data_IF_650883653585
#
_entry.id   IF_650883653585
#
_cell.length_a   1.000
_cell.length_b   1.000
_cell.length_c   1.000
_cell.angle_alpha   90.00
_cell.angle_beta   90.00
_cell.angle_gamma   90.00
#
_symmetry.space_group_name_H-M   'P 1'
#
loop_
_entity.id
_entity.type
_entity.pdbx_description
1 polymer ?
#
# COMPACT_ATOMS: atom_id res chain seq x y z
N UNK A 1 20.93 25.63 -82.61
CA UNK A 1 20.28 24.42 -82.92
C UNK A 1 19.42 23.94 -81.07
N UNK A 2 18.53 24.49 -81.54
CA UNK A 2 17.25 24.49 -79.76
C UNK A 2 16.98 22.77 -79.41
N UNK A 3 17.70 22.38 -78.24
CA UNK A 3 17.39 21.17 -77.95
C UNK A 3 15.69 21.18 -76.95
N UNK A 4 14.81 20.16 -76.98
CA UNK A 4 13.73 20.47 -76.58
C UNK A 4 13.88 19.64 -75.68
N UNK A 5 13.36 20.49 -74.12
CA UNK A 5 13.01 20.25 -72.88
C UNK A 5 12.13 19.07 -72.91
N UNK A 6 12.76 17.93 -72.33
CA UNK A 6 12.04 16.83 -71.93
C UNK A 6 11.52 16.68 -70.48
N UNK A 7 10.28 16.86 -70.62
CA UNK A 7 9.83 16.90 -69.20
C UNK A 7 10.04 15.80 -68.32
N UNK A 8 10.75 15.44 -67.93
CA UNK A 8 10.85 14.08 -67.07
C UNK A 8 9.66 14.31 -65.86
N UNK A 9 8.49 13.84 -66.24
CA UNK A 9 7.65 13.33 -65.02
C UNK A 9 8.20 12.48 -64.17
N UNK A 10 8.43 13.31 -63.02
CA UNK A 10 8.73 12.08 -61.72
C UNK A 10 7.39 11.58 -61.68
N UNK A 11 6.75 9.95 -61.96
CA UNK A 11 6.10 9.72 -61.44
C UNK A 11 6.19 9.34 -59.81
N UNK A 12 5.69 10.41 -58.66
CA UNK A 12 5.90 9.88 -57.13
C UNK A 12 5.30 9.06 -57.08
N UNK A 13 5.98 7.63 -57.12
CA UNK A 13 5.64 6.32 -56.60
C UNK A 13 4.77 6.75 -55.52
N UNK A 14 3.43 6.99 -55.18
CA UNK A 14 2.58 7.09 -54.19
C UNK A 14 2.27 5.71 -53.91
N UNK A 15 2.93 4.63 -53.76
CA UNK A 15 2.57 3.55 -53.44
C UNK A 15 2.90 2.81 -51.69
N UNK A 16 3.83 3.48 -50.92
CA UNK A 16 3.95 3.09 -49.63
C UNK A 16 3.26 3.62 -48.31
N UNK A 17 1.95 4.42 -48.61
CA UNK A 17 1.50 5.03 -47.61
C UNK A 17 0.47 3.61 -46.87
N UNK A 18 0.46 2.77 -47.84
CA UNK A 18 -0.89 1.60 -46.99
C UNK A 18 -0.64 0.20 -46.09
N UNK A 19 1.12 0.48 -45.92
CA UNK A 19 1.58 -0.49 -44.91
C UNK A 19 1.27 0.35 -43.50
N UNK A 20 -0.10 0.06 -42.73
CA UNK A 20 0.16 0.18 -41.86
C UNK A 20 1.27 0.43 -40.29
N UNK A 21 0.83 0.92 -39.14
CA UNK A 21 2.18 1.38 -38.37
C UNK A 21 2.41 -0.36 -37.82
N UNK A 22 3.48 -0.69 -36.97
CA UNK A 22 3.64 -2.14 -36.64
C UNK A 22 3.34 -2.50 -35.43
N UNK A 23 2.71 -1.61 -34.40
CA UNK A 23 2.06 -1.71 -33.60
C UNK A 23 0.89 -2.11 -33.68
N UNK A 24 0.02 -1.93 -34.57
CA UNK A 24 -1.25 -2.13 -35.38
C UNK A 24 -1.39 -3.89 -36.12
N UNK A 25 -0.14 -4.46 -36.35
CA UNK A 25 -0.14 -5.99 -36.69
C UNK A 25 -0.65 -7.08 -35.82
N UNK A 26 -1.42 -7.85 -35.99
CA UNK A 26 -1.66 -8.78 -34.76
C UNK A 26 -1.27 -9.45 -35.12
N UNK A 27 -0.34 -10.03 -34.06
CA UNK A 27 0.61 -11.14 -33.31
C UNK A 27 0.59 -12.27 -33.28
N UNK A 28 -0.98 -12.89 -33.47
CA UNK A 28 -1.60 -13.86 -32.92
C UNK A 28 -0.59 -14.78 -32.53
N UNK A 29 -1.22 -14.46 -30.98
CA UNK A 29 -0.88 -14.55 -29.88
C UNK A 29 -1.61 -15.92 -29.35
N UNK A 30 -1.03 -17.14 -28.59
CA UNK A 30 -2.24 -18.11 -28.14
C UNK A 30 -3.08 -17.57 -27.60
N UNK A 31 -3.20 -16.95 -26.80
CA UNK A 31 -3.67 -16.36 -26.11
C UNK A 31 -5.10 -15.89 -26.54
N UNK A 32 -5.29 -15.38 -28.05
CA UNK A 32 -5.95 -15.01 -29.55
C UNK A 32 -6.42 -15.86 -29.76
N UNK A 33 -6.19 -17.15 -29.65
CA UNK A 33 -7.50 -19.02 -29.84
C UNK A 33 -8.00 -19.13 -28.87
N UNK A 34 -8.77 -19.92 -29.09
CA UNK A 34 -9.42 -21.12 -28.34
C UNK A 34 -8.97 -22.12 -28.27
N UNK A 35 -8.92 -22.89 -26.72
CA UNK A 35 -8.61 -23.97 -26.34
C UNK A 35 -8.29 -24.99 -27.66
N UNK A 36 -9.34 -25.70 -28.54
CA UNK A 36 -9.53 -26.51 -29.44
C UNK A 36 -8.49 -26.12 -30.25
N UNK A 37 -8.66 -24.45 -30.94
CA UNK A 37 -7.70 -24.04 -32.01
C UNK A 37 -6.20 -24.00 -32.10
N UNK A 38 -5.60 -24.03 -30.63
CA UNK A 38 -4.69 -23.98 -30.01
C UNK A 38 -3.79 -25.50 -29.89
N UNK A 39 -4.79 -26.51 -29.79
CA UNK A 39 -4.37 -27.59 -30.10
C UNK A 39 -4.48 -27.80 -31.91
N UNK A 40 -5.33 -27.50 -32.41
CA UNK A 40 -4.78 -27.95 -33.94
C UNK A 40 -4.10 -27.18 -34.75
N UNK A 41 -3.40 -25.97 -34.07
CA UNK A 41 -2.80 -25.18 -34.61
C UNK A 41 -0.85 -25.70 -34.24
N UNK A 42 -1.21 -26.24 -33.24
CA UNK A 42 0.02 -26.94 -32.35
C UNK A 42 0.82 -26.16 -31.59
N UNK A 43 0.26 -25.01 -30.92
CA UNK A 43 0.29 -23.86 -30.27
C UNK A 43 0.47 -24.15 -28.40
N UNK A 44 0.01 -25.42 -27.81
CA UNK A 44 0.15 -26.07 -26.64
C UNK A 44 1.25 -25.91 -25.71
N UNK A 45 2.24 -26.12 -26.30
CA UNK A 45 3.50 -25.60 -25.36
C UNK A 45 3.87 -24.18 -25.83
N UNK A 46 3.44 -23.40 -26.54
CA UNK A 46 3.66 -21.85 -26.71
C UNK A 46 2.47 -21.14 -25.94
N UNK A 47 1.61 -21.60 -25.65
CA UNK A 47 0.92 -21.15 -24.73
C UNK A 47 1.14 -21.04 -23.05
N UNK A 48 1.96 -22.65 -22.69
CA UNK A 48 2.27 -22.62 -21.25
C UNK A 48 3.34 -21.70 -21.42
N UNK A 49 4.23 -20.97 -22.24
CA UNK A 49 5.00 -20.02 -22.31
C UNK A 49 5.05 -19.08 -21.85
N UNK A 50 3.61 -18.30 -22.73
CA UNK A 50 3.01 -17.13 -22.29
C UNK A 50 2.49 -16.89 -21.25
N UNK A 51 1.69 -18.17 -20.75
CA UNK A 51 0.58 -18.00 -19.41
C UNK A 51 1.85 -18.07 -18.42
N UNK A 52 3.33 -18.07 -18.32
CA UNK A 52 4.38 -18.21 -17.59
C UNK A 52 4.60 -16.13 -17.72
N UNK A 53 4.96 -15.93 -19.13
CA UNK A 53 5.11 -15.09 -19.10
C UNK A 53 4.25 -13.95 -18.35
N UNK A 54 2.87 -13.88 -19.02
CA UNK A 54 2.10 -13.60 -18.61
C UNK A 54 1.97 -13.45 -16.62
N UNK A 55 1.92 -14.55 -16.42
CA UNK A 55 1.99 -14.73 -14.90
C UNK A 55 3.22 -13.62 -13.92
N UNK A 56 4.43 -13.84 -14.21
CA UNK A 56 5.24 -13.09 -14.33
C UNK A 56 4.77 -11.28 -14.50
N UNK A 57 4.58 -10.73 -15.81
CA UNK A 57 4.17 -9.35 -16.06
C UNK A 57 3.18 -9.05 -15.36
N UNK A 58 1.64 -9.95 -14.98
CA UNK A 58 0.94 -9.45 -13.92
C UNK A 58 0.89 -9.42 -12.55
N UNK A 59 2.64 -9.63 -11.95
CA UNK A 59 3.28 -9.14 -10.82
C UNK A 59 3.61 -8.12 -11.05
N UNK A 60 4.50 -7.61 -12.00
CA UNK A 60 5.41 -6.73 -12.15
C UNK A 60 4.63 -5.54 -12.68
N UNK A 61 2.91 -5.56 -13.35
CA UNK A 61 2.48 -4.60 -13.32
C UNK A 61 1.51 -4.32 -11.91
N UNK A 62 1.37 -5.48 -11.14
CA UNK A 62 1.07 -4.96 -9.78
C UNK A 62 1.71 -4.09 -8.50
N UNK A 63 2.90 -4.40 -8.85
CA UNK A 63 4.30 -3.62 -8.15
C UNK A 63 3.98 -2.21 -9.10
N UNK A 64 4.15 -2.09 -10.14
CA UNK A 64 4.31 -0.61 -10.33
C UNK A 64 3.07 0.26 -10.53
N UNK A 65 1.60 -0.68 -10.07
CA UNK A 65 0.64 0.13 -9.85
C UNK A 65 0.94 0.53 -8.10
N UNK A 66 1.06 -0.21 -7.30
CA UNK A 66 1.64 -0.20 -5.91
C UNK A 66 2.29 1.23 -5.74
N UNK A 67 3.50 1.23 -7.34
CA UNK A 67 4.77 2.37 -6.67
C UNK A 67 4.21 3.72 -7.00
N UNK A 68 3.01 3.47 -8.47
CA UNK A 68 2.22 4.74 -9.26
C UNK A 68 1.25 5.29 -7.77
N UNK A 69 0.62 4.55 -6.57
CA UNK A 69 -0.14 4.82 -6.07
C UNK A 69 0.17 5.51 -4.89
N UNK A 70 1.86 4.73 -4.69
CA UNK A 70 2.26 5.38 -3.40
C UNK A 70 2.84 6.72 -4.08
N UNK A 71 3.58 6.98 -5.66
CA UNK A 71 3.87 8.53 -5.51
C UNK A 71 2.57 9.68 -5.71
N UNK A 72 1.16 9.06 -6.34
CA UNK A 72 0.21 9.93 -6.43
C UNK A 72 -0.13 9.98 -4.91
N UNK A 73 -0.12 9.71 -3.92
CA UNK A 73 -0.09 9.57 -2.23
C UNK A 73 1.01 10.22 -1.87
N UNK A 74 1.62 10.75 -2.08
CA UNK A 74 2.90 11.22 -1.67
C UNK A 74 2.64 12.84 -2.53
N UNK A 75 2.63 12.95 -3.54
CA UNK A 75 1.84 14.18 -3.95
C UNK A 75 1.01 14.80 -3.62
N UNK A 76 0.00 14.06 -3.27
CA UNK A 76 -1.39 14.43 -2.42
C UNK A 76 -1.05 15.12 -1.16
N UNK A 77 -0.28 14.58 -0.80
CA UNK A 77 0.44 14.75 0.85
C UNK A 77 1.16 16.26 0.38
N UNK A 78 1.91 16.47 -0.25
CA UNK A 78 3.23 17.75 -0.34
C UNK A 78 2.12 18.57 -1.45
N UNK A 79 1.14 18.68 -2.15
CA UNK A 79 0.27 19.46 -2.51
C UNK A 79 -0.57 19.61 -1.42
N UNK A 80 -1.07 19.09 -0.49
CA UNK A 80 -1.52 19.81 0.77
C UNK A 80 -1.22 20.35 1.77
N UNK A 81 0.39 19.76 1.99
CA UNK A 81 0.98 20.42 2.70
C UNK A 81 2.11 22.12 2.23
N UNK A 82 2.48 21.95 0.90
CA UNK A 82 3.24 22.97 0.35
C UNK A 82 2.39 23.33 -0.47
N UNK A 83 1.73 23.40 -1.06
CA UNK A 83 1.02 24.35 -2.61
C UNK A 83 0.22 25.05 -1.90
N UNK A 84 0.39 26.87 -2.49
CA UNK A 84 0.04 28.11 -1.91
C UNK A 84 -0.38 28.73 -3.30
N UNK A 85 -1.72 29.71 -3.06
CA UNK A 85 -1.50 30.41 -4.03
C UNK A 85 -2.37 29.15 -5.78
N UNK A 86 -2.79 30.08 -6.69
CA UNK A 86 -2.92 29.70 -7.73
C UNK A 86 -2.11 28.97 -8.65
N UNK A 87 -0.81 29.57 -9.26
CA UNK A 87 -0.07 28.69 -9.41
C UNK A 87 0.76 27.29 -9.41
N UNK A 88 1.15 27.53 -8.25
CA UNK A 88 1.58 26.27 -7.55
C UNK A 88 0.58 25.21 -7.10
N UNK A 89 -0.66 25.35 -6.64
CA UNK A 89 -1.87 24.67 -6.64
C UNK A 89 -1.75 24.02 -8.29
N UNK A 90 -2.03 24.53 -9.64
CA UNK A 90 -2.19 24.09 -10.62
C UNK A 90 -0.69 23.09 -11.27
N UNK A 91 0.50 23.79 -10.66
CA UNK A 91 1.40 22.45 -11.00
C UNK A 91 1.57 21.14 -10.32
N UNK A 92 1.25 21.25 -8.97
CA UNK A 92 0.59 20.30 -8.14
C UNK A 92 -0.01 19.01 -8.34
N UNK A 93 -1.64 19.88 -9.26
CA UNK A 93 -2.20 19.29 -9.56
C UNK A 93 -2.36 18.66 -10.53
N UNK A 94 -1.45 18.95 -11.12
CA UNK A 94 -1.12 18.54 -12.78
C UNK A 94 -0.14 17.19 -12.40
N UNK A 95 0.96 17.44 -11.92
CA UNK A 95 1.76 16.17 -10.85
C UNK A 95 0.39 14.35 -10.86
N UNK A 96 -0.42 15.53 -9.43
CA UNK A 96 -1.16 14.82 -9.14
C UNK A 96 -2.23 13.85 -10.45
N UNK A 97 -2.57 14.59 -11.16
CA UNK A 97 -3.05 13.76 -12.41
C UNK A 97 -2.52 13.10 -13.09
N UNK A 98 -0.90 13.23 -13.47
CA UNK A 98 -0.19 12.81 -14.27
C UNK A 98 -0.21 11.32 -13.71
N UNK A 99 0.39 11.28 -12.30
CA UNK A 99 0.63 10.20 -11.52
C UNK A 99 -0.83 9.32 -11.75
N UNK A 100 -2.12 10.10 -11.49
CA UNK A 100 -3.07 9.05 -11.55
C UNK A 100 -3.80 8.27 -12.30
N UNK A 101 -3.00 9.39 -14.03
CA UNK A 101 -3.38 8.48 -14.89
C UNK A 101 -2.74 7.68 -15.37
N UNK A 102 -1.46 7.19 -15.20
CA UNK A 102 -0.46 6.62 -15.46
C UNK A 102 -0.64 5.01 -14.21
N UNK A 103 -1.72 5.42 -13.01
CA UNK A 103 -2.06 4.78 -12.33
C UNK A 103 -2.93 3.37 -13.15
N UNK A 104 -4.22 4.25 -13.80
CA UNK A 104 -5.12 3.84 -14.41
C UNK A 104 -5.16 3.04 -15.81
N UNK A 105 -4.12 3.63 -16.49
CA UNK A 105 -3.78 2.82 -17.37
C UNK A 105 -2.62 1.32 -17.57
N UNK A 106 -2.00 1.74 -16.03
CA UNK A 106 -1.54 0.65 -15.43
C UNK A 106 -2.33 -0.69 -15.72
N UNK A 107 -3.31 -0.25 -14.61
CA UNK A 107 -4.64 -1.26 -14.13
C UNK A 107 -5.07 -1.73 -15.53
N UNK A 108 -5.48 -0.81 -16.46
CA UNK A 108 -5.78 -1.34 -17.63
C UNK A 108 -5.21 -2.64 -18.28
N UNK A 109 -3.63 -2.10 -18.47
CA UNK A 109 -2.81 -3.23 -18.57
C UNK A 109 -2.57 -4.33 -17.79
N UNK A 110 -2.96 -4.04 -16.47
CA UNK A 110 -3.46 -5.41 -15.67
C UNK A 110 -4.59 -6.67 -16.26
N UNK A 111 -5.29 -5.47 -16.33
CA UNK A 111 -6.85 -6.31 -16.40
C UNK A 111 -6.74 -6.99 -17.78
N UNK A 112 -6.12 -6.32 -18.94
CA UNK A 112 -6.27 -6.98 -19.76
C UNK A 112 -5.41 -8.09 -19.96
N UNK A 113 -3.96 -8.46 -19.12
CA UNK A 113 -2.84 -9.40 -19.35
C UNK A 113 -3.83 -10.24 -18.86
N UNK A 114 -4.73 -10.33 -17.55
CA UNK A 114 -5.44 -11.43 -16.50
C UNK A 114 -6.25 -11.96 -17.42
N UNK A 115 -7.11 -11.05 -18.19
CA UNK A 115 -8.05 -12.05 -19.17
C UNK A 115 -6.82 -12.92 -20.01
N UNK A 116 -5.89 -12.50 -20.80
CA UNK A 116 -5.35 -13.38 -21.64
C UNK A 116 -4.79 -14.84 -20.49
N UNK A 117 -4.35 -14.39 -19.23
CA UNK A 117 -4.27 -15.59 -18.39
C UNK A 117 -5.03 -16.01 -18.00
N UNK A 118 -6.97 -15.97 -17.91
CA UNK A 118 -7.59 -17.07 -17.80
C UNK A 118 -7.73 -17.31 -19.17
N UNK A 119 -8.10 -16.75 -20.30
CA UNK A 119 -7.85 -17.53 -21.75
C UNK A 119 -7.10 -18.97 -21.63
N UNK A 120 -5.82 -18.29 -21.40
CA UNK A 120 -4.36 -19.65 -21.78
C UNK A 120 -4.86 -20.92 -20.08
N UNK A 121 -5.46 -20.51 -19.27
CA UNK A 121 -5.67 -21.42 -18.37
C UNK A 121 -7.07 -22.23 -18.19
N UNK A 122 -8.02 -21.69 -19.23
CA UNK A 122 -9.15 -22.32 -18.86
C UNK A 122 -9.91 -22.63 -17.44
N UNK A 123 -9.32 -21.17 -16.99
CA UNK A 123 -10.30 -21.45 -15.74
C UNK A 123 -10.91 -20.01 -15.41
N UNK A 124 -11.96 -19.63 -14.46
CA UNK A 124 -12.71 -18.60 -14.59
C UNK A 124 -12.38 -17.31 -13.50
N UNK A 125 -10.74 -18.52 -12.56
CA UNK A 125 -10.66 -17.44 -11.79
C UNK A 125 -8.71 -17.64 -11.64
N UNK A 126 -7.90 -16.82 -11.21
CA UNK A 126 -6.50 -16.95 -11.26
C UNK A 126 -6.34 -17.18 -9.54
N UNK A 127 -5.77 -17.89 -8.42
CA UNK A 127 -5.50 -17.47 -7.02
C UNK A 127 -4.95 -16.39 -7.06
N UNK A 128 -4.71 -15.50 -6.26
CA UNK A 128 -3.94 -13.92 -5.76
C UNK A 128 -3.91 -12.98 -6.62
N UNK A 129 -4.52 -13.36 -7.62
CA UNK A 129 -4.86 -12.39 -8.94
C UNK A 129 -6.27 -12.05 -9.77
N UNK A 130 -6.97 -11.13 -8.60
CA UNK A 130 -8.83 -11.13 -9.05
C UNK A 130 -8.46 -9.65 -9.69
N UNK A 131 -9.27 -9.92 -10.38
CA UNK A 131 -9.63 -7.97 -11.44
C UNK A 131 -9.30 -6.79 -10.52
N UNK A 132 -8.49 -5.96 -11.24
CA UNK A 132 -8.62 -4.58 -10.29
C UNK A 132 -9.77 -3.82 -10.64
N UNK A 133 -10.70 -3.45 -9.74
CA UNK A 133 -12.20 -2.16 -9.62
C UNK A 133 -11.16 -0.62 -9.52
N UNK A 134 -11.67 -0.41 -10.71
CA UNK A 134 -11.15 0.89 -11.16
C UNK A 134 -11.74 2.26 -9.97
N UNK A 135 -12.48 1.89 -9.27
CA UNK A 135 -12.69 3.30 -8.36
C UNK A 135 -12.65 2.34 -7.25
N UNK A 136 -12.41 1.36 -6.57
CA UNK A 136 -12.62 0.77 -5.29
C UNK A 136 -11.03 -0.04 -5.00
N UNK A 137 -10.38 -0.02 -6.10
CA UNK A 137 -9.00 -0.48 -5.41
C UNK A 137 -8.11 0.32 -6.16
N UNK A 138 -8.28 1.50 -6.63
CA UNK A 138 -6.99 2.33 -7.16
C UNK A 138 -6.88 3.97 -6.32
N UNK A 139 -7.44 3.86 -4.70
CA UNK A 139 -7.25 4.99 -3.92
C UNK A 139 -6.24 4.77 -3.24
N UNK A 140 -5.49 5.78 -3.50
CA UNK A 140 -4.27 5.90 -2.75
C UNK A 140 -4.43 5.98 -1.31
N UNK A 141 -3.36 5.56 -0.76
CA UNK A 141 -3.60 5.70 0.66
C UNK A 141 -2.20 6.33 1.03
N UNK A 142 -1.83 7.75 2.10
CA UNK A 142 -1.11 8.30 2.74
C UNK A 142 -0.48 7.74 3.50
N UNK A 143 0.71 6.87 3.27
CA UNK A 143 1.42 5.85 4.47
C UNK A 143 2.05 6.55 5.31
N UNK A 144 2.93 7.94 4.93
CA UNK A 144 3.44 9.12 5.65
C UNK A 144 2.44 9.41 7.21
N UNK A 145 1.35 9.39 7.30
CA UNK A 145 0.37 9.51 8.14
C UNK A 145 0.01 8.00 8.89
N UNK A 146 0.71 8.69 10.42
CA UNK A 146 -0.06 7.79 11.45
C UNK A 146 -1.09 7.60 11.66
N UNK A 147 -1.45 6.03 12.12
CA UNK A 147 -3.10 5.38 11.84
C UNK A 147 -3.34 6.19 13.10
N UNK A 148 -4.62 6.81 12.63
CA UNK A 148 -6.03 7.56 13.37
C UNK A 148 -7.15 7.05 13.92
N UNK A 149 -7.40 6.87 14.82
CA UNK A 149 -8.91 6.82 15.45
C UNK A 149 -10.09 6.27 14.67
N UNK A 150 -10.36 5.05 13.62
CA UNK A 150 -11.13 4.85 12.74
C UNK A 150 -10.27 4.51 11.19
N UNK A 151 -9.34 4.17 11.89
CA UNK A 151 -8.50 3.69 10.25
C UNK A 151 -8.85 2.42 10.16
N UNK A 152 -9.00 1.65 11.34
CA UNK A 152 -9.57 0.19 11.79
C UNK A 152 -10.46 0.13 10.95
N UNK A 153 -11.46 0.51 10.35
CA UNK A 153 -12.90 0.49 9.44
C UNK A 153 -12.86 0.55 8.09
N UNK A 154 -11.33 1.36 7.57
CA UNK A 154 -11.89 1.30 6.36
C UNK A 154 -10.61 -0.24 5.84
N UNK A 155 -10.89 -1.40 5.36
CA UNK A 155 -9.90 -2.17 4.89
C UNK A 155 -9.37 -1.86 3.66
N UNK A 156 -8.15 -1.90 3.67
CA UNK A 156 -7.50 -1.68 2.26
C UNK A 156 -7.85 -2.36 1.25
N UNK A 157 -7.64 -2.34 -0.67
CA UNK A 157 -7.79 -2.92 -1.64
C UNK A 157 -6.45 -3.93 -0.91
N UNK A 158 -7.37 -5.11 -1.58
CA UNK A 158 -6.77 -6.61 -2.00
C UNK A 158 -5.33 -6.45 -2.46
N UNK A 159 -5.39 -5.73 -3.19
CA UNK A 159 -3.86 -5.16 -4.01
C UNK A 159 -2.75 -4.82 -3.03
N UNK A 160 -2.76 -4.61 -1.91
CA UNK A 160 -2.10 -4.37 -0.79
C UNK A 160 -1.95 -5.42 0.72
N UNK A 161 -2.96 -6.73 0.09
CA UNK A 161 -2.77 -7.58 0.93
C UNK A 161 -1.79 -7.97 0.88
N UNK A 162 -0.48 -8.37 1.76
CA UNK A 162 0.50 -9.05 2.25
C UNK A 162 0.77 -10.35 2.28
N UNK A 163 1.02 -11.63 1.51
CA UNK A 163 1.10 -12.83 2.30
C UNK A 163 2.90 -12.70 3.66
N UNK A 164 2.28 -12.55 5.04
CA UNK A 164 3.28 -13.24 5.53
C UNK A 164 4.40 -14.05 5.07
N UNK A 165 5.73 -13.59 5.28
CA UNK A 165 7.10 -14.79 5.14
C UNK A 165 7.38 -16.03 5.53
N UNK A 166 6.08 -15.72 6.80
CA UNK A 166 6.31 -17.11 7.52
C UNK A 166 5.02 -18.19 7.20
N UNK A 167 3.96 -17.95 6.63
CA UNK A 167 3.08 -18.75 6.25
C UNK A 167 3.59 -20.49 5.72
N UNK A 168 4.74 -19.97 4.99
CA UNK A 168 4.90 -21.13 3.83
C UNK A 168 6.44 -21.16 3.60
N UNK A 169 7.19 -22.19 3.32
CA UNK A 169 8.82 -22.02 2.33
C UNK A 169 8.75 -21.27 1.25
N UNK A 170 7.66 -21.11 0.59
CA UNK A 170 7.10 -20.23 -0.15
C UNK A 170 7.00 -18.97 -0.60
N UNK A 171 6.76 -18.44 0.55
CA UNK A 171 5.99 -17.41 0.79
C UNK A 171 7.52 -16.28 1.40
N UNK A 172 8.43 -17.07 1.92
CA UNK A 172 9.43 -16.35 2.31
C UNK A 172 10.35 -15.76 0.79
N UNK A 173 10.68 -16.67 -0.17
CA UNK A 173 10.57 -16.24 -1.26
C UNK A 173 9.62 -15.23 -2.39
N UNK A 174 8.77 -15.77 -2.17
CA UNK A 174 7.30 -14.50 -3.06
C UNK A 174 7.56 -13.19 -2.27
N UNK A 175 8.48 -13.39 -0.87
CA UNK A 175 8.37 -12.04 0.36
C UNK A 175 9.54 -11.15 -0.11
N UNK A 176 10.52 -11.82 -0.59
CA UNK A 176 11.55 -11.66 -1.04
C UNK A 176 11.48 -10.92 -2.77
N UNK A 177 10.93 -11.18 -3.32
CA UNK A 177 10.65 -10.59 -4.22
C UNK A 177 9.50 -9.54 -4.55
N UNK A 178 8.88 -9.50 -3.35
CA UNK A 178 8.18 -8.30 -3.30
C UNK A 178 8.53 -7.16 -2.59
N UNK A 179 8.03 -5.73 -3.72
CA UNK A 179 8.43 -4.77 -3.81
C UNK A 179 8.47 -4.43 -2.48
N UNK A 180 9.98 -3.84 -2.59
CA UNK A 180 10.66 -2.73 -1.21
C UNK A 180 9.51 -2.09 -0.62
N UNK A 181 8.38 -1.50 -1.25
CA UNK A 181 7.74 -0.95 -0.70
C UNK A 181 6.62 -1.49 0.69
N UNK A 182 6.45 -2.90 0.26
CA UNK A 182 5.00 -3.34 1.32
C UNK A 182 5.53 -3.91 2.14
N UNK A 183 7.26 -4.26 1.89
CA UNK A 183 8.49 -4.75 2.90
C UNK A 183 8.55 -3.45 3.99
N UNK A 184 8.89 -2.18 3.61
CA UNK A 184 8.73 -0.80 4.14
C UNK A 184 7.18 -0.98 5.19
N UNK A 185 6.52 -1.11 4.92
CA UNK A 185 5.55 -1.01 5.10
C UNK A 185 5.32 -1.85 6.29
N UNK A 186 5.35 -3.10 5.79
CA UNK A 186 5.29 -4.27 7.21
C UNK A 186 5.89 -3.84 8.30
N UNK A 187 7.79 -3.72 8.10
CA UNK A 187 8.22 -2.95 9.44
C UNK A 187 7.42 -1.55 9.69
N UNK A 188 6.99 -0.74 9.85
CA UNK A 188 6.36 0.51 9.79
C UNK A 188 5.20 -0.22 10.74
N UNK A 189 4.56 -0.84 10.32
CA UNK A 189 3.18 -1.24 11.39
C UNK A 189 3.93 -1.89 12.20
N UNK A 190 4.66 -2.62 12.18
CA UNK A 190 5.42 -3.65 13.23
C UNK A 190 5.86 -3.01 14.37
N UNK A 191 7.15 -2.09 13.92
CA UNK A 191 7.37 -0.95 15.08
C UNK A 191 6.35 -0.05 15.51
N UNK A 192 5.22 0.44 15.22
CA UNK A 192 3.81 1.12 15.91
C UNK A 192 3.50 -0.22 16.85
N UNK A 193 2.98 -1.14 16.27
CA UNK A 193 2.42 -2.66 17.37
C UNK A 193 3.22 -2.33 18.63
N UNK A 194 4.50 -2.92 18.24
CA UNK A 194 5.60 -3.05 19.28
C UNK A 194 5.89 -1.47 20.15
N UNK A 195 5.50 -0.40 19.80
CA UNK A 195 5.52 0.83 20.38
C UNK A 195 4.27 1.27 21.31
N UNK A 196 2.81 0.45 20.57
CA UNK A 196 1.69 0.75 21.15
C UNK A 196 1.90 -0.14 22.36
N UNK A 197 2.29 -1.51 22.24
CA UNK A 197 2.68 -2.68 23.81
C UNK A 197 3.18 -1.77 24.88
N UNK A 198 4.25 -1.22 23.97
CA UNK A 198 5.11 -0.43 25.24
C UNK A 198 4.26 0.88 26.12
N UNK A 199 3.68 1.52 25.36
CA UNK A 199 2.78 2.54 26.43
C UNK A 199 1.81 1.68 26.48
N UNK A 200 0.85 0.20 26.48
CA UNK A 200 0.47 -0.10 27.13
C UNK A 200 0.49 -0.69 28.16
N UNK A 201 1.95 -1.42 28.52
CA UNK A 201 2.62 -1.70 29.80
C UNK A 201 3.25 -0.38 30.63
N UNK A 202 3.80 0.46 29.85
CA UNK A 202 4.13 1.55 30.66
C UNK A 202 2.91 1.74 31.38
N UNK A 203 2.18 2.29 30.89
CA UNK A 203 0.58 2.84 31.54
C UNK A 203 -0.04 1.96 32.73
N UNK A 204 0.29 0.65 32.35
CA UNK A 204 -0.05 -0.49 33.38
C UNK A 204 0.68 -0.51 34.46
N UNK A 205 2.31 -0.17 34.37
CA UNK A 205 2.59 -0.32 35.52
C UNK A 205 2.91 1.41 36.64
N UNK A 206 2.70 2.57 35.65
CA UNK A 206 2.45 3.43 36.28
C UNK A 206 1.21 3.48 37.14
N UNK A 207 -0.15 2.73 37.15
CA UNK A 207 -1.12 2.38 37.74
C UNK A 207 -0.93 1.50 38.52
N UNK A 208 -0.53 0.99 38.78
CA UNK A 208 0.51 0.11 39.74
C UNK A 208 1.46 0.62 40.71
N UNK A 209 2.37 1.57 39.89
CA UNK A 209 3.41 2.37 41.26
C UNK A 209 2.43 3.52 41.97
N UNK A 210 1.92 3.87 41.05
CA UNK A 210 0.55 5.31 41.48
C UNK A 210 -0.13 4.46 42.87
N UNK A 211 -1.09 3.35 42.76
CA UNK A 211 -1.37 2.79 43.77
C UNK A 211 -0.62 2.34 44.68
N UNK A 212 0.49 2.13 44.97
CA UNK A 212 1.49 1.34 45.97
C UNK A 212 2.28 2.71 46.38
N UNK A 213 2.37 4.11 45.49
CA UNK A 213 2.50 5.37 45.74
C UNK A 213 2.02 5.59 46.79
N UNK A 214 0.24 5.55 46.55
CA UNK A 214 -0.58 6.00 47.56
C UNK A 214 -0.26 5.26 49.12
N UNK A 215 -0.24 3.66 48.64
CA UNK A 215 0.43 3.35 50.14
C UNK A 215 1.24 3.33 50.79
N UNK A 216 2.41 3.15 50.00
CA UNK A 216 3.83 3.70 50.67
C UNK A 216 3.67 5.30 51.41
N UNK A 217 2.90 6.06 50.91
CA UNK A 217 2.54 7.76 51.59
C UNK A 217 1.46 7.15 52.81
N UNK A 218 0.69 6.89 52.63
CA UNK A 218 -0.21 6.23 53.65
C UNK A 218 0.92 5.88 55.14
N UNK A 219 1.07 4.57 54.66
CA UNK A 219 2.32 4.25 55.82
C UNK A 219 3.03 4.94 56.64
N UNK A 220 3.84 5.97 55.35
CA UNK A 220 4.82 6.58 55.97
C UNK A 220 4.47 8.03 57.17
N UNK A 221 2.71 8.00 56.38
CA UNK A 221 1.97 9.19 57.05
C UNK A 221 1.54 8.76 58.90
N UNK A 222 1.34 7.50 58.73
CA UNK A 222 1.10 6.71 59.76
C UNK A 222 2.00 6.11 61.04
N UNK A 223 3.55 6.20 59.88
CA UNK A 223 4.96 6.15 61.00
C UNK A 223 4.92 7.32 61.39
N UNK A 224 4.62 8.31 61.27
CA UNK A 224 4.56 9.93 62.01
C UNK A 224 3.50 10.00 62.87
N UNK A 225 2.73 9.38 63.18
CA UNK A 225 1.27 9.02 64.28
C UNK A 225 2.59 8.30 65.22
N UNK A 226 3.08 7.92 65.46
CA UNK A 226 3.82 6.89 66.52
C UNK A 226 5.14 7.91 67.50
N UNK A 227 5.37 8.87 66.84
CA UNK A 227 6.02 10.13 67.37
C UNK A 227 5.41 10.74 68.01
N UNK A 228 5.96 10.99 70.11
CA UNK A 228 5.51 11.35 70.86
C UNK A 228 5.41 12.82 70.79
N UNK A 229 6.25 13.68 70.09
CA UNK A 229 6.38 15.22 70.36
C UNK A 229 5.73 16.02 68.99
N UNK A 230 4.76 15.18 68.56
CA UNK A 230 3.56 16.15 68.08
C UNK A 230 2.50 16.62 68.57
N UNK A 231 2.48 17.76 68.24
CA UNK A 231 1.15 18.77 68.66
C UNK A 231 0.35 17.98 68.17
N UNK A 232 -1.38 18.04 69.22
CA UNK A 232 -2.90 17.49 69.02
C UNK A 232 -2.88 18.19 67.45
N UNK A 233 -2.72 19.33 67.02
CA UNK A 233 -3.38 19.72 65.12
C UNK A 233 -2.16 18.90 64.55
N UNK A 234 -0.83 18.66 64.74
CA UNK A 234 -0.39 17.95 63.99
C UNK A 234 -0.61 16.57 63.55
N UNK A 235 -0.99 15.83 64.64
CA UNK A 235 -1.52 14.51 64.86
C UNK A 235 -2.60 14.52 63.95
N UNK A 236 -3.71 15.36 64.08
CA UNK A 236 -5.14 15.17 63.35
C UNK A 236 -4.80 15.45 61.43
N UNK A 237 -3.42 16.25 61.02
CA UNK A 237 -3.17 16.63 59.99
C UNK A 237 -2.87 15.24 59.42
N UNK A 238 -1.65 14.63 60.21
CA UNK A 238 -1.24 13.29 59.51
C UNK A 238 -2.72 12.25 59.55
N UNK A 239 -3.73 12.10 60.32
CA UNK A 239 -4.78 11.63 60.10
C UNK A 239 -5.25 11.73 59.41
N UNK A 240 -5.50 13.16 58.56
CA UNK A 240 -6.24 13.35 57.61
C UNK A 240 -5.63 12.52 56.30
N UNK A 241 -4.35 12.94 56.73
CA UNK A 241 -3.08 12.70 55.00
C UNK A 241 -3.72 10.62 55.21
N UNK A 242 -3.07 10.28 56.31
CA UNK A 242 -3.55 8.88 56.38
C UNK A 242 -4.57 8.16 55.22
N UNK A 243 -5.77 8.87 55.68
CA UNK A 243 -6.98 8.87 54.93
C UNK A 243 -7.17 9.29 53.80
N UNK A 244 -6.72 10.31 53.41
CA UNK A 244 -6.44 10.95 52.05
C UNK A 244 -6.16 9.79 51.20
N UNK A 245 -4.80 9.00 51.39
CA UNK A 245 -4.11 8.56 50.45
C UNK A 245 -5.01 7.43 50.59
N UNK A 246 -5.40 6.23 51.47
CA UNK A 246 -6.27 4.71 51.96
C UNK A 246 -6.92 5.34 50.63
N UNK A 247 -7.84 6.22 50.62
CA UNK A 247 -9.10 6.74 49.66
C UNK A 247 -8.57 6.80 48.33
N UNK A 248 -7.13 7.41 48.05
CA UNK A 248 -6.60 7.22 46.58
C UNK A 248 -6.11 6.18 46.13
N UNK A 249 -5.64 5.10 46.91
CA UNK A 249 -5.64 3.93 46.68
C UNK A 249 -6.61 2.88 46.17
N UNK A 250 -8.10 3.39 47.06
CA UNK A 250 -8.90 2.07 47.05
C UNK A 250 -9.55 2.55 45.70
N UNK A 251 -8.90 3.64 44.44
CA UNK A 251 -9.76 3.66 43.38
C UNK A 251 -9.25 3.43 41.82
#
# INVERSE_FOLDING_TARGET
>A
MDFPEIDAGVVDDQDDDEAGTPEEEPLALPSDFTSVEREELGLSALAVFEHRICMGHAHDLLSAIKLSLNHQGAFLADKKKHARGQKDNTRAQTQVRVAAARTRMLAEVFNYNRDRLLILSGSMTIDGLPAIDMEKDLKSRNWQKPREQGDSRHEPSWIWTVTPPWSSAGDTAAWQSEGELDRVQWFRARAEVARINEEVNKLHAEFKRTHQGFKSMASAWEALLTCTDLSDGARAYACKKVAMYNTLGEK
#
